data_IF_605780553951
#
_entry.id   IF_605780553951
#
_cell.length_a   1.000
_cell.length_b   1.000
_cell.length_c   1.000
_cell.angle_alpha   90.00
_cell.angle_beta   90.00
_cell.angle_gamma   90.00
#
_symmetry.space_group_name_H-M   'P 1'
#
loop_
_entity.id
_entity.type
_entity.pdbx_description
1 polymer ?
#
# COMPACT_ATOMS: atom_id res chain seq x y z
N UNK A 1 -11.95 32.54 -7.03
CA UNK A 1 -10.90 33.33 -7.24
C UNK A 1 -9.18 32.80 -7.08
N UNK A 2 -8.17 32.85 -7.57
CA UNK A 2 -7.28 32.64 -7.81
C UNK A 2 -6.73 33.39 -6.71
N UNK A 3 -6.02 32.78 -5.51
CA UNK A 3 -5.26 33.47 -4.34
C UNK A 3 -3.78 34.29 -5.12
N UNK A 4 -3.52 35.32 -5.19
CA UNK A 4 -2.24 36.18 -5.72
C UNK A 4 -1.47 35.68 -4.16
N UNK A 5 0.09 36.01 -4.72
CA UNK A 5 1.34 35.67 -3.89
C UNK A 5 1.20 36.49 -2.90
N UNK A 6 1.53 36.75 -2.19
CA UNK A 6 1.70 37.42 -0.50
C UNK A 6 0.49 37.78 0.13
N UNK A 7 -0.55 37.24 -0.07
CA UNK A 7 -2.27 37.30 0.28
C UNK A 7 -1.89 36.86 1.81
N UNK A 8 -2.08 37.12 2.98
CA UNK A 8 -2.08 36.47 4.09
C UNK A 8 -3.45 36.10 4.25
N UNK A 9 -2.91 34.59 5.34
CA UNK A 9 -4.03 33.57 5.07
C UNK A 9 -4.39 33.47 7.08
N UNK A 10 -5.13 33.83 7.36
CA UNK A 10 -5.42 33.19 8.84
C UNK A 10 -5.87 32.22 9.00
N UNK A 11 -5.20 31.39 9.60
CA UNK A 11 -5.03 29.73 10.30
C UNK A 11 -5.52 29.32 11.19
N UNK A 12 -5.95 30.24 11.89
CA UNK A 12 -6.59 30.25 13.04
C UNK A 12 -5.58 29.88 14.50
N UNK A 13 -5.64 28.40 15.12
CA UNK A 13 -4.80 28.24 16.55
C UNK A 13 -3.26 27.99 15.67
N UNK A 14 -3.14 28.02 14.26
CA UNK A 14 -1.84 27.80 13.82
C UNK A 14 -0.85 29.38 13.59
N UNK A 15 -1.72 30.64 13.81
CA UNK A 15 -1.58 31.59 13.58
C UNK A 15 -1.85 32.45 11.95
N UNK A 16 -0.59 32.73 11.42
CA UNK A 16 -0.92 33.26 10.26
C UNK A 16 0.23 32.61 9.07
N UNK A 17 -0.18 32.52 7.75
CA UNK A 17 0.38 32.21 6.52
C UNK A 17 0.36 33.28 5.35
N UNK A 18 1.33 33.13 4.53
CA UNK A 18 1.28 33.64 3.11
C UNK A 18 1.00 32.72 1.98
N UNK A 19 0.61 33.14 0.69
CA UNK A 19 0.90 32.83 -0.08
C UNK A 19 2.19 32.56 -1.24
N UNK A 20 2.31 31.66 -1.50
CA UNK A 20 3.95 31.84 -1.88
C UNK A 20 3.67 31.29 -3.52
N UNK A 21 3.07 30.34 -3.53
CA UNK A 21 3.21 29.63 -4.83
C UNK A 21 1.92 28.50 -5.09
N UNK A 22 1.24 29.05 -6.30
CA UNK A 22 0.08 28.11 -6.87
C UNK A 22 0.82 26.16 -6.89
N UNK A 23 0.22 25.70 -6.51
CA UNK A 23 0.80 24.21 -6.54
C UNK A 23 -0.06 23.75 -7.59
N UNK A 24 -1.18 23.56 -7.73
CA UNK A 24 -2.34 22.80 -8.42
C UNK A 24 -3.59 23.72 -8.48
N UNK A 25 -4.15 22.75 -9.16
CA UNK A 25 -5.67 23.12 -9.35
C UNK A 25 -6.70 22.23 -9.73
N UNK A 26 -7.81 21.56 -9.52
CA UNK A 26 -8.76 20.83 -9.52
C UNK A 26 -10.11 21.16 -9.81
N UNK A 27 -11.33 20.31 -9.64
CA UNK A 27 -12.47 20.62 -9.54
C UNK A 27 -13.07 21.22 -8.70
N UNK A 28 -12.91 20.98 -7.55
CA UNK A 28 -13.42 21.70 -6.02
C UNK A 28 -12.48 22.97 -6.03
N UNK A 29 -11.12 23.13 -6.03
CA UNK A 29 -10.49 24.11 -5.40
C UNK A 29 -8.75 24.34 -6.61
N UNK A 30 -8.01 24.84 -5.46
CA UNK A 30 -7.18 25.64 -5.55
C UNK A 30 -6.09 24.62 -4.54
N UNK A 31 -4.77 24.05 -5.02
CA UNK A 31 -3.51 24.13 -3.64
C UNK A 31 -2.61 25.09 -3.85
N UNK A 32 -2.48 25.77 -2.71
CA UNK A 32 -1.35 26.48 -2.52
C UNK A 32 -0.43 26.24 -1.88
N UNK A 33 1.26 26.72 -2.03
CA UNK A 33 2.21 26.61 -0.49
C UNK A 33 1.86 27.73 0.15
N UNK A 34 1.91 27.86 1.06
CA UNK A 34 1.91 28.79 2.18
C UNK A 34 3.09 28.85 3.21
N UNK A 35 3.57 29.89 3.60
CA UNK A 35 4.88 29.92 4.41
C UNK A 35 3.99 30.35 5.83
N UNK A 36 4.40 30.32 7.20
CA UNK A 36 3.78 30.26 8.12
C UNK A 36 5.16 31.62 8.92
N UNK A 37 4.97 32.54 9.60
CA UNK A 37 5.98 33.73 9.95
C UNK A 37 6.78 32.78 10.60
N UNK A 38 6.69 31.53 10.95
CA UNK A 38 8.12 30.64 11.55
C UNK A 38 8.88 30.21 11.06
N UNK A 39 8.84 30.51 9.27
CA UNK A 39 8.76 29.89 8.21
C UNK A 39 8.91 28.60 7.19
N UNK A 40 7.88 27.77 8.45
CA UNK A 40 7.72 26.47 7.98
C UNK A 40 6.62 26.59 6.59
N UNK A 41 6.67 25.88 5.52
CA UNK A 41 6.12 25.41 4.24
C UNK A 41 5.10 24.82 4.70
N UNK A 42 3.53 24.87 4.16
CA UNK A 42 2.50 24.30 4.78
C UNK A 42 1.49 23.99 2.89
N UNK A 43 0.87 23.43 2.77
CA UNK A 43 -0.08 23.18 1.34
C UNK A 43 -1.60 23.82 1.73
N UNK A 44 -2.13 24.61 1.43
CA UNK A 44 -3.51 25.45 1.35
C UNK A 44 -4.29 24.61 0.49
N UNK A 45 -5.19 24.58 0.63
CA UNK A 45 -6.34 23.52 -0.20
C UNK A 45 -7.37 24.80 0.11
N UNK A 46 -7.91 26.12 -0.91
CA UNK A 46 -8.96 26.91 -1.19
C UNK A 46 -9.84 26.32 -2.03
N UNK A 47 -10.91 26.86 -1.45
CA UNK A 47 -12.29 26.02 -1.95
C UNK A 47 -12.72 27.64 -3.06
N UNK A 48 -13.09 26.92 -4.51
CA UNK A 48 -13.81 27.58 -5.47
C UNK A 48 -15.44 28.48 -4.50
N UNK A 49 -15.41 29.06 -4.83
CA UNK A 49 -17.11 29.76 -4.33
C UNK A 49 -18.24 29.00 -4.42
N UNK A 50 -18.01 27.87 -5.42
CA UNK A 50 -18.76 27.15 -5.92
C UNK A 50 -19.13 26.00 -4.93
N UNK A 51 -18.17 25.41 -4.10
CA UNK A 51 -17.72 24.36 -3.63
C UNK A 51 -17.56 24.94 -1.79
N UNK A 52 -17.49 26.03 -1.60
CA UNK A 52 -17.24 27.12 -0.64
C UNK A 52 -18.19 26.71 0.49
N UNK A 53 -19.69 25.40 0.27
CA UNK A 53 -20.79 26.05 0.98
C UNK A 53 -20.79 25.91 2.56
N UNK A 54 -21.66 25.89 3.35
CA UNK A 54 -21.74 25.75 4.61
C UNK A 54 -21.75 24.44 5.69
N UNK A 55 -22.30 23.62 4.43
CA UNK A 55 -22.36 22.40 5.00
C UNK A 55 -20.76 21.51 4.82
N UNK A 56 -19.99 21.98 3.87
CA UNK A 56 -18.31 21.44 3.31
C UNK A 56 -17.66 22.38 4.28
N UNK A 57 -18.11 23.78 5.29
CA UNK A 57 -17.10 23.98 6.47
C UNK A 57 -17.74 23.63 7.60
N UNK A 58 -18.42 22.66 7.80
CA UNK A 58 -18.52 21.97 9.20
C UNK A 58 -18.11 20.83 8.99
N UNK A 59 -18.36 19.76 7.72
CA UNK A 59 -17.35 18.74 7.67
C UNK A 59 -15.87 18.84 7.98
N UNK A 60 -15.46 19.92 6.95
CA UNK A 60 -13.95 19.96 7.16
C UNK A 60 -13.83 20.67 8.41
N UNK A 61 -14.24 21.30 8.97
CA UNK A 61 -13.73 21.87 10.28
C UNK A 61 -14.19 20.24 12.03
N UNK A 62 -15.33 19.57 11.33
CA UNK A 62 -15.30 18.40 11.87
C UNK A 62 -13.76 17.64 11.81
N UNK A 63 -13.41 16.92 10.48
CA UNK A 63 -12.43 16.63 10.01
C UNK A 63 -10.91 17.22 10.62
N UNK A 64 -10.81 18.21 10.83
CA UNK A 64 -9.83 19.10 11.50
C UNK A 64 -10.07 18.49 13.39
N UNK A 65 -11.12 18.81 13.71
CA UNK A 65 -11.68 18.70 14.34
C UNK A 65 -11.55 17.16 15.26
N UNK A 66 -11.65 16.00 14.30
CA UNK A 66 -11.50 14.51 14.53
C UNK A 66 -9.63 14.42 14.65
N UNK A 67 -9.12 15.09 13.85
CA UNK A 67 -7.39 15.08 13.80
C UNK A 67 -7.17 13.63 13.07
N UNK A 68 -6.03 13.49 12.54
CA UNK A 68 -5.40 12.84 11.65
C UNK A 68 -5.34 11.28 12.08
N UNK A 69 -6.07 10.38 11.31
CA UNK A 69 -6.06 8.89 11.55
C UNK A 69 -4.74 7.94 11.84
N UNK A 70 -3.85 8.49 10.98
CA UNK A 70 -2.34 7.99 11.01
C UNK A 70 -1.32 9.33 10.13
N UNK A 71 -0.18 9.23 10.18
CA UNK A 71 0.89 10.05 9.90
C UNK A 71 0.77 10.20 8.49
N UNK A 72 0.47 9.01 7.53
CA UNK A 72 0.86 8.96 6.33
C UNK A 72 -0.64 9.77 5.21
N UNK A 73 -1.57 10.17 5.92
CA UNK A 73 -2.78 10.90 5.78
C UNK A 73 -2.04 12.56 5.70
N UNK A 74 -2.35 13.28 4.21
CA UNK A 74 -2.01 14.82 4.74
C UNK A 74 -3.03 15.30 5.17
N UNK A 75 -3.29 15.15 6.26
CA UNK A 75 -4.52 15.69 7.11
C UNK A 75 -5.08 17.27 7.34
N UNK A 76 -6.26 17.45 7.17
CA UNK A 76 -6.52 18.89 7.66
C UNK A 76 -6.09 19.64 9.01
N UNK A 77 -4.66 20.29 9.13
CA UNK A 77 -4.66 20.84 10.43
C UNK A 77 -5.38 21.74 11.19
N UNK A 78 -6.17 22.84 10.40
CA UNK A 78 -6.67 23.80 10.61
C UNK A 78 -7.38 24.64 9.47
N UNK A 79 -8.07 25.29 9.74
CA UNK A 79 -9.34 25.99 9.03
C UNK A 79 -8.24 27.13 8.32
N UNK A 80 -8.78 27.97 7.39
CA UNK A 80 -8.03 28.62 6.60
C UNK A 80 -9.15 29.72 6.10
N UNK A 81 -8.88 31.17 6.43
CA UNK A 81 -9.73 32.13 5.77
C UNK A 81 -8.66 33.19 5.63
N UNK A 82 -8.97 33.95 4.64
CA UNK A 82 -8.43 35.24 3.92
C UNK A 82 -9.44 36.48 4.18
N UNK A 83 -9.48 37.77 5.37
CA UNK A 83 -10.44 38.56 5.53
C UNK A 83 -11.50 39.11 4.33
N UNK A 84 -10.80 39.18 3.20
CA UNK A 84 -11.54 39.89 2.19
C UNK A 84 -12.24 38.79 1.35
N UNK A 85 -12.28 37.42 1.81
CA UNK A 85 -12.49 36.70 1.12
C UNK A 85 -14.04 35.81 1.41
N UNK A 86 -14.90 35.48 0.79
CA UNK A 86 -16.23 34.81 1.72
C UNK A 86 -15.97 33.32 1.77
N UNK A 87 -15.25 32.72 0.92
CA UNK A 87 -14.57 31.15 0.48
C UNK A 87 -13.17 31.08 1.80
N UNK A 88 -13.09 29.74 2.03
CA UNK A 88 -12.17 29.17 2.91
C UNK A 88 -11.73 28.01 2.00
N UNK A 89 -10.87 27.23 2.90
CA UNK A 89 -9.87 26.78 3.00
C UNK A 89 -9.58 25.50 4.36
N UNK A 90 -8.25 24.79 4.09
CA UNK A 90 -7.24 24.07 5.25
C UNK A 90 -6.41 24.11 4.71
N UNK A 91 -5.51 24.15 5.70
CA UNK A 91 -4.12 23.66 5.47
C UNK A 91 -3.63 22.42 6.02
N UNK A 92 -2.79 21.73 5.38
CA UNK A 92 -2.18 20.51 5.50
C UNK A 92 -0.55 20.73 5.21
N UNK A 93 0.14 19.66 6.07
CA UNK A 93 1.88 19.51 5.76
C UNK A 93 1.86 19.43 3.62
N UNK A 94 3.10 20.11 3.56
CA UNK A 94 3.34 20.15 2.38
C UNK A 94 3.91 18.71 2.42
N UNK A 95 3.32 17.88 0.93
CA UNK A 95 4.07 16.74 -0.19
C UNK A 95 5.70 16.83 0.02
N UNK A 96 6.21 15.72 0.76
CA UNK A 96 7.81 15.82 -0.44
C UNK A 96 7.54 16.07 -1.70
N UNK A 97 8.37 16.37 -2.62
CA UNK A 97 8.99 16.37 -4.23
C UNK A 97 9.14 14.77 -4.40
N UNK A 98 9.91 14.00 -3.51
CA UNK A 98 9.50 12.46 -3.85
C UNK A 98 8.63 11.97 -3.99
N UNK A 99 7.59 12.26 -3.57
CA UNK A 99 6.55 11.20 -3.42
C UNK A 99 5.92 11.70 -5.21
N UNK A 100 5.69 10.79 -5.58
CA UNK A 100 4.77 10.65 -7.19
C UNK A 100 3.82 10.14 -6.81
N UNK A 101 2.37 10.93 -7.93
CA UNK A 101 1.28 10.10 -7.81
C UNK A 101 1.27 8.60 -8.48
N UNK A 102 0.43 8.05 -7.74
CA UNK A 102 0.33 6.27 -8.08
C UNK A 102 0.37 6.01 -9.67
N UNK A 103 -0.61 6.63 -10.34
CA UNK A 103 -0.61 6.90 -12.00
C UNK A 103 0.94 6.54 -12.49
N UNK A 104 2.02 7.80 -11.87
CA UNK A 104 3.06 7.51 -12.44
C UNK A 104 4.00 5.87 -12.58
N UNK A 105 3.80 5.16 -11.41
CA UNK A 105 4.05 3.50 -11.43
C UNK A 105 3.51 3.01 -12.48
N UNK A 106 2.24 3.30 -13.33
CA UNK A 106 1.61 3.03 -14.36
C UNK A 106 2.49 3.02 -15.77
N UNK A 107 2.38 4.53 -15.57
CA UNK A 107 3.40 5.07 -16.76
C UNK A 107 4.61 4.40 -17.01
N UNK A 108 5.19 3.93 -15.50
CA UNK A 108 6.69 3.43 -15.93
C UNK A 108 7.78 4.19 -16.27
N UNK A 109 7.68 5.48 -15.41
CA UNK A 109 8.37 6.78 -15.84
C UNK A 109 7.78 7.84 -14.73
N UNK A 110 9.43 8.35 -14.56
CA UNK A 110 8.66 9.72 -13.59
C UNK A 110 8.14 10.89 -14.46
N UNK A 111 8.00 11.90 -13.53
CA UNK A 111 8.19 13.50 -14.10
C UNK A 111 8.79 14.14 -15.36
N UNK A 112 10.25 13.41 -15.84
CA UNK A 112 11.05 13.85 -16.53
C UNK A 112 10.63 13.07 -17.73
N UNK A 113 9.71 11.72 -17.59
CA UNK A 113 9.33 10.58 -18.39
C UNK A 113 10.83 9.59 -18.22
N UNK A 114 11.30 9.67 -17.52
CA UNK A 114 12.68 8.35 -17.24
C UNK A 114 12.06 7.67 -16.32
N UNK A 115 12.65 5.80 -17.12
CA UNK A 115 11.86 5.05 -16.81
C UNK A 115 12.06 4.93 -15.10
N UNK A 116 11.02 4.73 -14.73
CA UNK A 116 11.25 4.19 -12.82
C UNK A 116 11.75 2.69 -12.50
N UNK A 117 12.86 2.96 -11.11
CA UNK A 117 13.54 1.73 -11.12
C UNK A 117 12.60 1.48 -9.77
N UNK A 118 11.64 0.68 -9.65
CA UNK A 118 10.71 0.28 -8.52
C UNK A 118 10.66 -1.38 -8.38
N UNK A 119 11.56 -1.73 -7.37
CA UNK A 119 11.51 -2.79 -6.64
C UNK A 119 10.34 -3.46 -6.36
N UNK A 120 10.35 -4.91 -6.34
CA UNK A 120 9.02 -5.56 -6.20
C UNK A 120 8.93 -5.37 -3.78
N UNK A 121 9.79 -4.92 -3.51
CA UNK A 121 10.07 -5.12 -1.96
C UNK A 121 9.27 -3.37 -1.51
N UNK A 122 9.50 -2.53 -2.67
CA UNK A 122 9.05 -0.91 -2.87
C UNK A 122 7.46 -1.58 -2.90
N UNK A 123 7.09 -1.97 -3.92
CA UNK A 123 5.61 -2.08 -3.73
C UNK A 123 4.98 -2.96 -3.19
N UNK A 124 5.55 -3.90 -2.45
CA UNK A 124 5.13 -4.66 -1.14
C UNK A 124 4.88 -3.05 -0.37
N UNK A 125 6.17 -3.08 0.15
CA UNK A 125 5.47 -1.79 1.10
C UNK A 125 4.68 -0.97 0.96
N UNK A 126 4.66 -0.58 0.00
CA UNK A 126 3.44 0.09 -0.68
C UNK A 126 2.04 -0.04 -0.23
N UNK A 127 1.78 -1.84 -1.01
CA UNK A 127 0.57 -1.96 -0.65
C UNK A 127 0.32 -2.64 0.73
N UNK A 128 1.42 -2.89 1.46
CA UNK A 128 1.13 -3.00 2.82
C UNK A 128 0.79 -1.51 3.59
N UNK A 129 1.86 -0.32 3.48
CA UNK A 129 1.39 1.20 4.11
C UNK A 129 0.14 1.43 3.98
N UNK A 130 -0.50 1.19 2.38
CA UNK A 130 -1.80 1.64 2.38
C UNK A 130 -2.86 0.70 3.06
N UNK A 131 -3.08 -0.37 3.06
CA UNK A 131 -3.69 -1.28 3.49
C UNK A 131 -3.71 -0.80 5.67
N UNK A 132 -2.13 -0.77 5.96
CA UNK A 132 -2.25 -0.29 6.91
C UNK A 132 -3.00 0.92 7.26
N UNK A 133 -3.06 2.04 6.64
CA UNK A 133 -3.49 3.60 6.65
C UNK A 133 -4.72 3.28 6.85
N UNK A 134 -5.46 2.49 5.86
CA UNK A 134 -6.90 2.28 5.52
C UNK A 134 -7.44 1.69 6.53
N UNK A 135 -6.68 0.76 7.11
CA UNK A 135 -7.20 0.10 8.58
C UNK A 135 -7.31 0.92 9.78
N UNK A 136 -6.12 2.32 9.57
CA UNK A 136 -6.52 2.79 10.54
C UNK A 136 -7.63 4.34 10.54
N UNK A 137 -7.88 4.28 9.63
CA UNK A 137 -9.35 5.25 8.94
C UNK A 137 -10.27 4.43 9.42
N UNK A 138 -10.61 3.01 9.00
CA UNK A 138 -11.53 2.08 9.20
C UNK A 138 -12.31 2.09 10.96
N UNK A 139 -10.87 1.86 11.17
CA UNK A 139 -10.98 1.27 12.82
C UNK A 139 -11.68 2.61 13.71
N UNK A 140 -11.79 4.17 13.77
CA UNK A 140 -12.26 5.59 13.91
C UNK A 140 -13.96 5.06 13.21
N UNK A 141 -14.29 4.49 12.39
CA UNK A 141 -15.65 4.60 11.72
C UNK A 141 -15.56 5.51 10.87
N UNK A 142 -14.43 6.04 10.37
CA UNK A 142 -14.35 6.97 9.16
C UNK A 142 -14.50 5.94 7.71
N UNK A 143 -14.67 6.58 6.42
CA UNK A 143 -14.42 5.97 5.08
C UNK A 143 -14.08 7.28 4.48
N UNK A 144 -13.49 6.61 3.65
CA UNK A 144 -12.21 7.46 3.02
C UNK A 144 -13.32 7.62 1.40
N UNK A 145 -13.98 7.20 0.71
CA UNK A 145 -14.88 7.58 -0.12
C UNK A 145 -14.57 7.89 -1.51
N UNK A 146 -13.40 8.44 -2.14
CA UNK A 146 -13.02 8.68 -3.21
C UNK A 146 -11.19 7.66 -3.34
N UNK A 147 -11.31 6.28 -3.01
CA UNK A 147 -10.02 5.93 -2.73
C UNK A 147 -9.65 5.97 -5.25
N UNK A 148 -8.23 6.49 -5.37
CA UNK A 148 -7.77 7.29 -6.50
C UNK A 148 -6.60 6.93 -6.50
N UNK A 149 -5.92 6.42 -8.08
CA UNK A 149 -4.59 7.34 -8.63
C UNK A 149 -4.20 8.93 -7.67
N UNK A 150 -5.28 9.34 -8.35
CA UNK A 150 -4.85 11.15 -7.95
C UNK A 150 -4.28 11.60 -6.47
N UNK A 151 -5.00 10.55 -5.89
CA UNK A 151 -4.93 10.53 -4.15
C UNK A 151 -4.15 9.60 -3.39
N UNK A 152 -3.70 9.24 -3.71
CA UNK A 152 -1.94 8.12 -3.52
C UNK A 152 -1.56 8.62 -4.09
N UNK A 153 0.04 8.59 -3.42
CA UNK A 153 1.38 9.43 -3.52
C UNK A 153 2.22 7.85 -3.24
N UNK A 154 3.60 7.94 -3.81
CA UNK A 154 4.66 6.83 -2.95
C UNK A 154 5.73 7.42 -3.66
N UNK A 155 6.67 7.14 -2.92
CA UNK A 155 8.24 7.02 -3.11
C UNK A 155 8.76 5.91 -3.51
N UNK A 156 9.27 5.93 -4.85
CA UNK A 156 9.76 4.88 -5.81
C UNK A 156 10.79 4.06 -5.07
N UNK A 157 11.57 4.82 -4.20
CA UNK A 157 12.93 4.16 -4.05
C UNK A 157 12.58 3.05 -2.32
N UNK A 158 11.44 3.77 -1.67
CA UNK A 158 11.38 2.51 -0.90
C UNK A 158 9.41 2.23 -0.99
N UNK A 159 9.18 2.49 -1.28
CA UNK A 159 7.30 2.32 -0.90
C UNK A 159 6.79 3.10 -0.05
N UNK A 160 7.13 4.30 0.40
CA UNK A 160 6.27 4.90 1.57
C UNK A 160 5.49 5.65 0.62
N UNK A 161 4.38 5.94 1.70
CA UNK A 161 2.87 6.79 0.91
C UNK A 161 2.29 8.06 1.34
N UNK A 162 2.04 8.53 0.83
CA UNK A 162 0.76 9.67 1.58
C UNK A 162 -0.29 9.67 0.91
N UNK A 163 -1.02 9.96 1.36
CA UNK A 163 -2.72 10.09 1.10
C UNK A 163 -3.35 11.48 0.97
N UNK A 164 -3.83 12.03 -0.07
CA UNK A 164 -4.12 13.32 -0.09
C UNK A 164 -5.10 13.60 -0.30
N UNK A 165 -6.03 14.58 -0.37
CA UNK A 165 -7.34 14.81 -0.41
C UNK A 165 -8.39 14.31 0.32
N UNK A 166 -7.59 14.48 1.77
CA UNK A 166 -8.72 13.58 3.15
C UNK A 166 -9.99 14.88 3.06
N UNK A 167 -10.36 15.51 2.72
CA UNK A 167 -11.26 16.41 2.50
C UNK A 167 -12.97 15.29 1.68
N UNK A 168 -12.57 14.26 0.86
CA UNK A 168 -13.30 13.18 0.70
C UNK A 168 -13.58 12.07 2.00
N UNK A 169 -13.13 12.35 3.29
CA UNK A 169 -13.29 11.43 4.61
C UNK A 169 -14.65 11.88 4.84
N UNK A 170 -15.09 11.11 5.42
CA UNK A 170 -16.40 11.48 6.45
C UNK A 170 -16.42 10.17 7.02
N UNK A 171 -17.59 10.09 7.86
CA UNK A 171 -18.33 9.32 9.13
C UNK A 171 -18.76 8.42 8.21
N UNK A 172 -18.99 6.70 8.62
CA UNK A 172 -18.83 5.70 7.67
C UNK A 172 -20.87 5.58 7.98
N UNK A 173 -21.11 5.48 6.71
CA UNK A 173 -22.65 5.44 6.46
C UNK A 173 -23.61 7.50 6.97
N UNK A 174 -22.79 8.05 6.65
CA UNK A 174 -23.32 9.42 6.99
C UNK A 174 -23.36 9.99 5.93
N UNK A 175 -23.98 11.42 5.71
CA UNK A 175 -24.51 12.01 4.52
C UNK A 175 -23.81 12.52 3.42
N UNK A 176 -22.29 12.37 2.85
CA UNK A 176 -21.58 12.48 2.35
C UNK A 176 -21.79 12.07 0.96
N UNK A 177 -21.74 12.99 0.03
CA UNK A 177 -22.09 13.03 -1.56
C UNK A 177 -21.13 12.98 -2.60
N UNK A 178 -19.59 12.20 -1.75
CA UNK A 178 -18.71 11.81 -2.76
C UNK A 178 -18.78 10.56 -2.76
N UNK A 179 -19.15 10.11 -4.39
CA UNK A 179 -19.57 9.15 -4.51
C UNK A 179 -18.54 8.15 -5.36
N UNK A 180 -17.05 8.68 -4.97
CA UNK A 180 -15.92 8.04 -5.58
C UNK A 180 -15.67 8.51 -7.28
N UNK A 181 -14.52 8.14 -7.43
CA UNK A 181 -13.84 7.97 -8.91
C UNK A 181 -14.42 6.64 -10.05
N UNK A 182 -14.90 7.11 -11.06
CA UNK A 182 -15.22 5.67 -11.98
C UNK A 182 -13.52 4.61 -12.05
N UNK A 183 -14.21 3.75 -12.44
CA UNK A 183 -12.95 2.60 -12.18
C UNK A 183 -12.81 1.97 -10.88
N UNK A 184 -12.63 2.60 -10.10
CA UNK A 184 -12.64 1.97 -8.77
C UNK A 184 -13.49 2.10 -7.68
N UNK A 185 -15.24 2.81 -7.97
CA UNK A 185 -16.39 2.63 -7.38
C UNK A 185 -16.69 1.04 -7.26
N UNK A 186 -17.56 0.88 -5.98
CA UNK A 186 -17.78 -0.33 -5.89
C UNK A 186 -18.97 -0.79 -6.86
N UNK A 187 -19.37 -1.59 -7.22
CA UNK A 187 -20.67 -2.05 -8.31
C UNK A 187 -21.80 -1.72 -7.72
N UNK A 188 -21.88 -2.15 -6.75
CA UNK A 188 -23.27 -1.56 -5.61
C UNK A 188 -23.46 0.02 -5.91
N UNK A 189 -22.32 1.14 -5.71
CA UNK A 189 -22.48 2.10 -6.07
C UNK A 189 -22.51 2.58 -7.16
N UNK A 190 -21.87 2.01 -8.15
CA UNK A 190 -21.83 2.31 -9.18
C UNK A 190 -23.18 2.11 -10.04
N UNK A 191 -23.92 0.98 -10.12
CA UNK A 191 -25.17 0.59 -10.52
C UNK A 191 -26.89 1.27 -9.64
N UNK A 192 -26.18 2.30 -8.94
CA UNK A 192 -27.01 3.08 -8.20
C UNK A 192 -27.25 4.44 -9.37
N UNK A 193 -28.45 4.31 -9.91
CA UNK A 193 -28.77 5.59 -10.14
C UNK A 193 -29.58 6.60 -9.40
N UNK A 194 -30.13 6.48 -8.44
CA UNK A 194 -31.29 7.06 -7.23
C UNK A 194 -29.75 7.66 -6.09
N UNK A 195 -28.46 7.60 -6.31
CA UNK A 195 -27.71 8.20 -5.20
C UNK A 195 -27.79 7.84 -3.70
N UNK A 196 -28.33 6.73 -3.42
CA UNK A 196 -29.15 6.44 -1.86
C UNK A 196 -27.95 5.41 -1.48
N UNK A 197 -27.23 4.52 -2.34
CA UNK A 197 -25.97 3.49 -1.92
C UNK A 197 -25.18 4.77 -1.51
N UNK A 198 -24.54 5.31 0.17
CA UNK A 198 -23.47 6.16 0.50
C UNK A 198 -22.16 5.23 0.22
N UNK A 199 -21.06 5.67 -0.03
CA UNK A 199 -19.88 5.09 0.36
C UNK A 199 -19.49 5.08 1.90
N UNK A 200 -18.83 3.88 1.77
CA UNK A 200 -18.93 3.06 3.51
C UNK A 200 -17.40 2.61 3.29
N UNK A 201 -17.01 1.97 4.73
CA UNK A 201 -15.93 0.76 5.09
C UNK A 201 -15.65 0.00 3.92
N UNK A 202 -16.79 -0.97 3.37
CA UNK A 202 -17.01 -1.73 2.52
C UNK A 202 -16.54 -1.46 1.00
N UNK A 203 -17.36 -0.24 0.51
CA UNK A 203 -16.81 0.33 -0.78
C UNK A 203 -15.92 0.78 -0.73
N UNK A 204 -15.04 1.22 0.23
CA UNK A 204 -13.14 1.41 0.32
C UNK A 204 -12.78 0.26 0.03
N UNK A 205 -13.60 -0.86 0.70
CA UNK A 205 -12.32 -2.35 0.47
C UNK A 205 -12.20 -2.63 -0.65
N UNK A 206 -13.48 -2.36 -1.91
CA UNK A 206 -13.34 -2.69 -2.91
C UNK A 206 -12.32 -1.86 -3.69
N UNK A 207 -12.41 -0.45 -3.73
CA UNK A 207 -11.57 0.11 -4.27
C UNK A 207 -10.28 0.29 -3.86
N UNK A 208 -9.73 -0.22 -2.44
CA UNK A 208 -8.65 -0.75 -2.11
C UNK A 208 -8.02 -2.00 -3.23
N UNK A 209 -8.79 -2.56 -2.75
CA UNK A 209 -8.26 -3.83 -3.73
C UNK A 209 -8.28 -3.43 -5.00
N UNK A 210 -9.05 -2.47 -5.69
CA UNK A 210 -8.58 -2.02 -7.17
C UNK A 210 -7.36 -1.28 -7.15
N UNK A 211 -7.09 -0.37 -5.86
CA UNK A 211 -5.51 0.01 -6.43
C UNK A 211 -4.17 -0.94 -5.78
N UNK A 212 -4.81 -1.74 -5.51
CA UNK A 212 -3.56 -2.58 -4.58
C UNK A 212 -3.56 -3.71 -6.28
N UNK A 213 -4.43 -4.08 -6.55
CA UNK A 213 -4.36 -5.04 -8.45
C UNK A 213 -3.68 -4.10 -9.41
N UNK A 214 -3.67 -2.27 -9.26
CA UNK A 214 -3.11 -2.23 -10.42
C UNK A 214 -1.53 -2.20 -9.60
N UNK A 215 -0.93 -1.93 -8.81
CA UNK A 215 0.07 -1.61 -8.38
C UNK A 215 1.05 -2.74 -8.65
N UNK A 216 0.32 -4.07 -8.00
CA UNK A 216 0.83 -5.61 -8.46
C UNK A 216 0.35 -6.15 -9.90
N UNK A 217 -0.35 -6.15 -10.77
CA UNK A 217 -0.40 -6.62 -11.76
C UNK A 217 -0.66 -5.62 -13.12
N UNK A 218 -0.26 -4.33 -12.73
CA UNK A 218 -0.39 -3.11 -13.54
C UNK A 218 -1.40 -3.46 -14.62
N UNK A 219 -3.08 -3.12 -14.30
CA UNK A 219 -3.99 -3.60 -15.09
C UNK A 219 -5.15 -3.68 -14.28
N UNK A 220 -6.24 -2.82 -14.77
CA UNK A 220 -7.73 -3.12 -13.83
C UNK A 220 -8.15 -4.32 -13.73
N UNK A 221 -8.68 -5.18 -12.71
CA UNK A 221 -8.81 -6.56 -12.46
C UNK A 221 -10.81 -6.83 -13.41
N UNK A 222 -11.02 -5.54 -13.30
CA UNK A 222 -12.32 -6.10 -14.22
C UNK A 222 -12.53 -5.53 -15.75
N UNK A 223 -11.40 -5.00 -16.36
CA UNK A 223 -10.52 -4.72 -17.86
C UNK A 223 -9.93 -6.29 -17.97
N UNK A 224 -10.70 -6.67 -19.27
CA UNK A 224 -9.89 -7.71 -20.25
C UNK A 224 -11.11 -7.77 -21.85
N UNK A 225 -10.81 -8.80 -21.81
CA UNK A 225 -11.84 -9.48 -23.48
C UNK A 225 -12.92 -8.98 -23.37
N UNK A 226 -13.77 -8.66 -22.56
CA UNK A 226 -15.26 -8.03 -22.65
C UNK A 226 -15.73 -6.68 -22.60
N UNK A 227 -14.74 -5.96 -22.26
CA UNK A 227 -14.20 -4.56 -22.17
C UNK A 227 -13.70 -3.80 -23.41
N UNK A 228 -12.89 -4.80 -24.06
CA UNK A 228 -12.36 -3.74 -25.51
C UNK A 228 -13.04 -3.87 -26.25
N UNK A 229 -14.76 -4.21 -26.13
CA UNK A 229 -15.15 -3.97 -27.46
C UNK A 229 -16.17 -2.53 -26.65
N UNK A 230 -16.58 -1.74 -27.43
CA UNK A 230 -18.12 -0.54 -27.49
C UNK A 230 -17.70 0.69 -27.36
N UNK A 231 -18.13 1.41 -27.20
CA UNK A 231 -18.11 2.88 -26.57
C UNK A 231 -18.15 2.78 -25.20
N UNK A 232 -16.76 3.39 -24.73
CA UNK A 232 -16.86 3.71 -23.43
C UNK A 232 -17.62 4.89 -22.92
N UNK A 233 -18.65 5.15 -22.45
CA UNK A 233 -19.92 5.70 -22.25
C UNK A 233 -19.76 5.69 -21.16
N UNK A 234 -21.28 5.76 -20.18
CA UNK A 234 -21.85 5.34 -18.99
C UNK A 234 -22.20 4.41 -18.79
N UNK A 235 -23.35 3.66 -20.47
CA UNK A 235 -24.09 2.53 -19.89
C UNK A 235 -22.60 1.00 -20.11
N UNK A 236 -21.85 1.96 -21.16
CA UNK A 236 -20.70 0.78 -20.84
C UNK A 236 -19.85 0.93 -19.63
N UNK A 237 -19.76 1.63 -18.60
CA UNK A 237 -19.25 2.02 -17.32
C UNK A 237 -20.37 1.04 -16.42
N UNK A 238 -21.48 1.53 -16.54
CA UNK A 238 -22.51 1.14 -15.82
C UNK A 238 -22.60 -0.42 -15.97
N UNK A 239 -22.81 -1.04 -17.15
CA UNK A 239 -22.65 -2.76 -17.66
C UNK A 239 -21.67 -2.95 -17.00
N UNK A 240 -20.51 -3.24 -17.00
CA UNK A 240 -18.97 -3.26 -16.65
C UNK A 240 -18.57 -3.44 -15.47
N UNK A 241 -19.25 -2.33 -14.97
CA UNK A 241 -18.29 -1.92 -13.27
C UNK A 241 -19.14 -1.92 -12.51
N UNK A 242 -20.80 -1.88 -12.59
CA UNK A 242 -22.31 -2.13 -11.87
C UNK A 242 -22.82 -3.31 -11.93
N UNK A 243 -23.43 -3.86 -12.96
CA UNK A 243 -24.68 -4.20 -13.05
C UNK A 243 -24.06 -6.27 -13.73
N UNK A 244 -22.87 -5.96 -14.31
CA UNK A 244 -22.32 -7.28 -14.71
C UNK A 244 -20.93 -7.04 -14.90
N UNK A 245 -20.21 -6.77 -13.80
CA UNK A 245 -18.70 -6.73 -13.88
C UNK A 245 -18.01 -8.15 -13.68
N UNK A 246 -17.38 -8.24 -14.11
CA UNK A 246 -16.20 -9.88 -14.00
C UNK A 246 -14.82 -9.78 -14.37
N UNK A 247 -14.35 -10.34 -13.03
CA UNK A 247 -12.94 -10.23 -12.76
C UNK A 247 -12.20 -11.21 -13.58
N UNK A 248 -11.10 -10.07 -14.00
CA UNK A 248 -10.50 -10.71 -15.51
C UNK A 248 -9.83 -12.01 -14.92
N UNK A 249 -9.65 -12.61 -13.72
CA UNK A 249 -8.45 -13.46 -13.48
C UNK A 249 -9.73 -14.86 -13.17
N UNK A 250 -11.12 -14.29 -13.34
CA UNK A 250 -12.36 -15.36 -12.31
C UNK A 250 -11.71 -16.98 -12.95
N UNK A 251 -11.94 -17.90 -11.78
CA UNK A 251 -11.48 -19.04 -11.80
C UNK A 251 -12.24 -20.09 -12.74
N UNK A 252 -13.95 -19.78 -12.92
CA UNK A 252 -14.49 -20.26 -13.86
C UNK A 252 -15.27 -19.46 -14.44
N UNK A 253 -14.93 -18.84 -15.19
CA UNK A 253 -15.23 -17.91 -16.66
C UNK A 253 -13.99 -17.12 -17.08
N UNK A 254 -13.72 -17.20 -18.33
CA UNK A 254 -12.74 -17.20 -19.07
C UNK A 254 -12.98 -16.02 -20.60
N UNK A 255 -14.20 -15.54 -20.04
CA UNK A 255 -14.93 -14.52 -21.00
C UNK A 255 -14.19 -13.36 -20.99
N UNK A 256 -13.87 -13.11 -19.73
CA UNK A 256 -13.11 -11.75 -19.56
C UNK A 256 -11.40 -11.55 -19.38
N UNK A 257 -10.77 -12.68 -19.87
CA UNK A 257 -9.42 -12.05 -19.84
C UNK A 257 -8.84 -11.55 -20.05
N UNK A 258 -7.38 -10.99 -19.32
CA UNK A 258 -7.26 -9.65 -19.38
C UNK A 258 -5.98 -9.94 -20.62
N UNK A 259 -5.55 -8.40 -20.39
CA UNK A 259 -4.22 -8.21 -21.65
C UNK A 259 -2.70 -9.30 -20.77
N UNK A 260 -2.00 -9.52 -22.19
CA UNK A 260 -0.81 -10.49 -21.29
C UNK A 260 -0.01 -10.02 -20.39
N UNK A 261 0.32 -8.79 -20.12
CA UNK A 261 0.93 -8.03 -18.96
C UNK A 261 0.69 -8.44 -17.71
N UNK A 262 -0.42 -8.30 -17.53
CA UNK A 262 -1.63 -8.30 -16.31
C UNK A 262 -1.69 -10.30 -16.11
N UNK A 263 -1.79 -11.45 -17.21
CA UNK A 263 -1.62 -12.07 -16.81
C UNK A 263 -0.35 -12.83 -16.59
N UNK A 264 0.90 -11.72 -17.10
CA UNK A 264 2.24 -12.52 -16.93
C UNK A 264 2.33 -11.80 -15.29
N UNK A 265 2.39 -11.01 -15.06
CA UNK A 265 2.52 -10.40 -14.16
C UNK A 265 1.46 -11.34 -12.42
N UNK A 266 0.59 -11.61 -13.04
CA UNK A 266 -0.54 -12.35 -12.18
C UNK A 266 -0.09 -13.82 -11.86
N UNK A 267 0.98 -14.29 -12.41
CA UNK A 267 1.80 -15.93 -12.49
C UNK A 267 3.39 -15.52 -11.75
N UNK A 268 2.98 -14.33 -11.77
CA UNK A 268 5.27 -14.02 -10.63
C UNK A 268 4.14 -14.27 -8.98
N UNK A 269 3.10 -14.00 -8.70
CA UNK A 269 2.67 -13.83 -7.56
C UNK A 269 2.33 -15.18 -6.55
N UNK A 270 2.62 -15.52 -5.89
CA UNK A 270 1.56 -17.10 -5.44
C UNK A 270 0.59 -17.25 -4.84
N UNK A 271 -0.04 -18.19 -4.92
CA UNK A 271 -1.45 -18.76 -5.05
C UNK A 271 -1.91 -18.01 -3.87
N UNK A 272 -1.80 -17.76 -2.66
CA UNK A 272 -1.95 -17.03 -1.42
C UNK A 272 -3.00 -15.28 -1.53
N UNK A 273 -2.03 -15.25 -2.30
CA UNK A 273 -2.06 -13.77 -2.67
C UNK A 273 -3.43 -13.69 -3.83
N UNK A 274 -3.08 -14.30 -5.12
CA UNK A 274 -4.26 -14.74 -5.71
C UNK A 274 -5.49 -15.25 -5.72
N UNK A 275 -5.51 -15.80 -4.34
CA UNK A 275 -6.72 -16.21 -3.64
C UNK A 275 -7.25 -15.13 -3.02
N UNK A 276 -6.27 -13.78 -2.51
CA UNK A 276 -7.49 -12.79 -1.65
C UNK A 276 -7.78 -11.86 -3.33
N UNK A 277 -7.46 -11.77 -4.53
CA UNK A 277 -8.17 -11.22 -5.38
C UNK A 277 -9.10 -11.83 -5.65
N UNK A 278 -8.99 -13.50 -5.64
CA UNK A 278 -10.17 -13.84 -6.21
C UNK A 278 -11.42 -13.88 -5.34
N UNK A 279 -11.18 -13.62 -3.75
CA UNK A 279 -12.33 -13.49 -2.84
C UNK A 279 -12.62 -11.84 -2.92
N UNK A 280 -11.95 -11.15 -3.01
CA UNK A 280 -12.05 -9.56 -3.49
C UNK A 280 -13.07 -9.41 -4.70
N UNK A 281 -12.76 -10.02 -5.63
CA UNK A 281 -13.52 -9.99 -6.92
C UNK A 281 -14.40 -11.07 -7.25
N UNK A 282 -14.54 -12.13 -6.21
CA UNK A 282 -15.67 -13.03 -7.35
C UNK A 282 -16.29 -13.19 -5.65
N UNK A 283 -16.16 -13.33 -4.53
CA UNK A 283 -16.80 -13.34 -3.59
C UNK A 283 -17.36 -11.98 -3.27
N UNK A 284 -16.63 -10.69 -3.03
CA UNK A 284 -17.08 -9.76 -2.55
C UNK A 284 -17.77 -8.88 -3.51
N UNK A 285 -17.50 -9.25 -4.74
CA UNK A 285 -18.03 -8.72 -5.74
C UNK A 285 -20.11 -8.05 -5.60
N UNK A 286 -20.55 -9.16 -5.01
CA UNK A 286 -21.69 -9.29 -4.44
C UNK A 286 -21.98 -9.36 -3.44
N UNK A 287 -21.25 -9.49 -2.23
CA UNK A 287 -21.62 -9.30 -1.11
C UNK A 287 -20.25 -8.76 -0.69
N UNK A 288 -20.82 -7.30 -0.02
CA UNK A 288 -19.71 -6.38 0.71
C UNK A 288 -19.14 -6.87 1.50
N UNK A 289 -19.97 -7.82 2.82
CA UNK A 289 -19.48 -8.35 4.25
C UNK A 289 -17.93 -9.42 3.78
N UNK A 290 -17.66 -10.19 2.50
CA UNK A 290 -17.05 -11.04 2.38
C UNK A 290 -16.03 -10.18 1.63
N UNK A 291 -15.64 -9.27 1.30
CA UNK A 291 -14.62 -8.42 0.79
C UNK A 291 -13.54 -8.64 1.87
N UNK A 292 -12.41 -8.63 0.86
CA UNK A 292 -11.08 -9.03 1.79
C UNK A 292 -10.92 -7.66 3.13
N UNK A 293 -9.97 -7.74 3.86
CA UNK A 293 -10.00 -7.13 5.09
C UNK A 293 -8.37 -6.32 4.92
N UNK A 294 -8.28 -5.01 5.54
CA UNK A 294 -6.41 -4.58 5.11
C UNK A 294 -6.07 -5.26 6.32
N UNK A 295 -6.57 -6.43 6.87
CA UNK A 295 -5.90 -6.76 7.81
C UNK A 295 -5.00 -8.31 7.41
N UNK A 296 -6.15 -8.88 5.83
CA UNK A 296 -5.84 -9.85 5.41
C UNK A 296 -4.47 -9.28 4.03
N UNK A 297 -4.54 -8.04 3.77
CA UNK A 297 -3.16 -7.38 2.91
C UNK A 297 -2.55 -7.33 3.56
N UNK A 298 -2.35 -6.81 5.11
CA UNK A 298 -1.63 -6.60 5.28
C UNK A 298 -0.18 -7.90 5.60
N UNK A 299 -1.24 -8.75 6.15
CA UNK A 299 -0.99 -10.14 6.40
C UNK A 299 -0.08 -10.86 4.97
N UNK A 300 -0.71 -10.94 3.63
CA UNK A 300 -0.45 -11.45 2.29
C UNK A 300 1.47 -10.90 2.04
N UNK A 301 1.32 -8.82 2.44
CA UNK A 301 2.18 -8.23 1.88
C UNK A 301 3.45 -8.58 2.76
N UNK A 302 3.17 -9.29 3.84
CA UNK A 302 4.01 -9.37 5.25
C UNK A 302 4.79 -10.55 5.35
N UNK A 303 3.83 -11.48 3.88
CA UNK A 303 3.54 -13.17 3.95
C UNK A 303 4.96 -13.06 2.84
N UNK A 304 4.83 -12.40 1.56
CA UNK A 304 5.52 -11.83 -0.16
C UNK A 304 6.97 -11.18 0.54
N UNK A 305 6.62 -10.51 1.65
CA UNK A 305 8.19 -10.02 2.06
C UNK A 305 9.08 -10.83 2.82
N UNK A 306 8.46 -11.95 3.13
CA UNK A 306 9.39 -12.80 3.96
C UNK A 306 9.55 -13.91 2.91
N UNK A 307 8.99 -14.43 1.61
CA UNK A 307 9.50 -15.20 0.66
C UNK A 307 10.00 -14.97 -0.74
N UNK A 308 10.52 -13.30 -0.46
CA UNK A 308 11.89 -12.31 -1.72
C UNK A 308 12.64 -13.33 -1.58
N UNK A 309 12.96 -13.91 -2.99
CA UNK A 309 14.32 -14.40 -3.51
C UNK A 309 15.11 -14.12 -4.53
N UNK A 310 16.33 -13.71 -4.62
CA UNK A 310 16.88 -13.32 -6.01
C UNK A 310 17.41 -14.12 -7.15
N UNK A 311 16.84 -14.74 -8.18
CA UNK A 311 16.79 -16.18 -9.12
C UNK A 311 18.70 -16.07 -9.05
N UNK A 312 19.67 -17.23 -8.56
CA UNK A 312 20.67 -17.73 -8.38
C UNK A 312 21.46 -17.32 -9.70
N UNK A 313 20.58 -17.32 -10.77
CA UNK A 313 21.25 -17.23 -12.39
C UNK A 313 20.98 -15.69 -13.16
N UNK A 314 19.73 -15.55 -13.08
CA UNK A 314 19.62 -14.00 -13.86
C UNK A 314 19.64 -13.05 -12.23
N UNK A 315 19.59 -12.95 -11.09
CA UNK A 315 19.52 -12.42 -10.33
C UNK A 315 17.53 -11.75 -9.95
N UNK A 316 16.78 -12.09 -11.25
CA UNK A 316 15.28 -11.73 -10.42
C UNK A 316 14.82 -12.11 -9.34
N UNK A 317 13.91 -11.51 -9.06
CA UNK A 317 13.20 -11.88 -8.01
C UNK A 317 11.95 -12.26 -8.02
N UNK A 318 11.62 -13.18 -7.06
CA UNK A 318 10.90 -14.54 -7.06
C UNK A 318 10.20 -14.97 -5.84
N UNK A 319 9.14 -15.57 -5.66
CA UNK A 319 8.53 -15.51 -4.23
C UNK A 319 8.25 -16.77 -3.77
N UNK A 320 9.17 -17.39 -2.84
CA UNK A 320 9.08 -18.89 -2.11
C UNK A 320 7.56 -18.66 -0.84
N UNK A 321 7.09 -19.92 -0.91
CA UNK A 321 6.18 -20.14 -0.04
C UNK A 321 5.62 -21.35 0.44
N UNK A 322 5.59 -21.43 1.87
CA UNK A 322 5.09 -22.88 2.47
C UNK A 322 4.42 -24.10 1.15
N UNK A 323 3.42 -23.34 0.69
CA UNK A 323 2.48 -23.62 -0.25
C UNK A 323 2.70 -24.41 -1.46
N UNK A 324 4.18 -23.22 -2.18
CA UNK A 324 4.77 -23.59 -3.06
C UNK A 324 6.36 -23.25 -3.02
N UNK A 325 6.68 -24.31 -2.64
CA UNK A 325 7.96 -24.32 -1.65
C UNK A 325 9.72 -24.55 -2.72
N UNK A 326 8.69 -24.76 -4.19
CA UNK A 326 9.78 -25.17 -5.47
C UNK A 326 9.75 -24.41 -7.18
N UNK A 327 9.44 -22.91 -6.35
CA UNK A 327 9.51 -22.40 -7.62
C UNK A 327 10.26 -22.00 -8.52
N UNK A 328 9.87 -21.41 -9.63
CA UNK A 328 10.69 -21.07 -11.01
C UNK A 328 10.81 -20.12 -11.49
N UNK A 329 12.02 -19.49 -11.32
CA UNK A 329 12.02 -18.03 -12.15
C UNK A 329 11.27 -18.28 -13.01
N UNK A 330 10.61 -16.90 -12.93
CA UNK A 330 10.06 -16.37 -14.18
C UNK A 330 10.28 -15.83 -15.16
N UNK A 331 11.63 -15.29 -15.19
CA UNK A 331 12.39 -14.86 -16.19
C UNK A 331 13.41 -15.81 -17.36
N UNK A 332 13.48 -16.89 -16.40
CA UNK A 332 14.90 -17.71 -17.25
C UNK A 332 14.55 -19.36 -16.74
N UNK A 333 13.45 -19.51 -15.99
CA UNK A 333 13.26 -21.05 -15.75
C UNK A 333 13.76 -21.61 -14.47
N UNK A 334 15.08 -20.92 -14.44
CA UNK A 334 15.83 -21.74 -13.09
C UNK A 334 14.89 -22.05 -11.84
N UNK A 335 15.26 -23.07 -11.18
CA UNK A 335 14.83 -23.31 -9.52
C UNK A 335 15.54 -22.20 -8.96
N UNK A 336 14.38 -21.82 -7.99
CA UNK A 336 14.77 -20.89 -6.93
C UNK A 336 14.52 -21.66 -6.01
N UNK A 337 15.49 -21.45 -4.84
CA UNK A 337 15.12 -22.46 -3.30
C UNK A 337 16.21 -21.84 -2.66
N UNK A 338 16.00 -21.11 -1.31
CA UNK A 338 16.10 -21.05 0.02
C UNK A 338 17.30 -21.50 0.74
N UNK A 339 18.34 -21.39 0.32
CA UNK A 339 19.53 -22.25 1.51
C UNK A 339 18.99 -22.62 2.81
N UNK A 340 18.23 -21.64 3.51
CA UNK A 340 17.75 -21.97 4.29
C UNK A 340 16.40 -21.03 4.73
N UNK A 341 15.68 -21.61 6.03
CA UNK A 341 14.17 -21.08 6.47
C UNK A 341 14.47 -20.51 8.21
N UNK A 342 14.12 -19.16 7.61
CA UNK A 342 13.74 -19.09 9.46
C UNK A 342 12.58 -19.00 10.04
N UNK A 343 12.63 -19.51 10.69
CA UNK A 343 11.39 -20.29 11.62
C UNK A 343 10.89 -18.99 12.67
N UNK A 344 10.16 -17.91 12.73
CA UNK A 344 9.64 -17.00 13.66
C UNK A 344 8.13 -17.71 14.13
N UNK A 345 8.04 -18.12 15.39
CA UNK A 345 6.53 -18.42 15.09
C UNK A 345 6.03 -18.76 14.18
N UNK A 346 4.62 -18.91 13.77
CA UNK A 346 3.84 -19.27 12.69
C UNK A 346 4.87 -18.36 10.66
N UNK A 347 5.54 -17.38 11.43
CA UNK A 347 5.82 -17.07 10.51
C UNK A 347 7.25 -17.97 9.73
N UNK A 348 8.02 -17.41 8.68
CA UNK A 348 8.98 -18.51 8.00
C UNK A 348 9.72 -17.33 7.07
N UNK A 349 10.43 -17.31 6.99
CA UNK A 349 11.50 -16.03 6.26
C UNK A 349 12.30 -17.09 5.09
N UNK A 350 12.30 -16.82 4.18
CA UNK A 350 13.15 -17.33 3.01
C UNK A 350 14.39 -17.13 2.82
N UNK A 351 15.64 -17.74 3.52
CA UNK A 351 17.06 -16.91 3.46
C UNK A 351 17.16 -16.29 1.66
N UNK A 352 17.86 -15.26 2.04
CA UNK A 352 17.64 -14.61 0.58
C UNK A 352 18.43 -13.36 1.01
N UNK A 353 19.48 -12.23 -0.68
CA UNK A 353 19.67 -11.34 -0.31
C UNK A 353 18.71 -10.30 0.35
N UNK A 354 17.88 -9.72 0.35
CA UNK A 354 17.51 -9.31 0.78
C UNK A 354 15.84 -9.82 2.42
N UNK A 355 16.09 -11.06 2.77
CA UNK A 355 15.98 -11.79 3.57
C UNK A 355 16.61 -10.77 5.32
N UNK A 356 15.52 -10.29 5.74
CA UNK A 356 15.50 -9.82 7.24
C UNK A 356 14.57 -10.13 8.23
N UNK A 357 14.95 -10.40 9.36
CA UNK A 357 14.18 -10.18 10.61
C UNK A 357 13.98 -9.39 10.93
N UNK A 358 12.49 -9.08 11.43
CA UNK A 358 12.46 -7.76 11.51
C UNK A 358 11.08 -7.88 12.65
N UNK A 359 10.91 -6.57 13.71
CA UNK A 359 10.23 -6.35 15.00
C UNK A 359 8.60 -7.12 14.63
N UNK A 360 7.82 -7.18 13.37
CA UNK A 360 6.76 -7.55 12.91
C UNK A 360 6.72 -8.78 12.94
N UNK A 361 8.32 -9.96 12.97
CA UNK A 361 8.10 -11.04 13.34
C UNK A 361 7.78 -11.56 14.75
N UNK A 362 7.94 -10.46 16.04
CA UNK A 362 7.75 -10.72 17.07
C UNK A 362 6.65 -10.27 17.65
N UNK A 363 6.08 -9.19 17.23
CA UNK A 363 4.98 -9.11 17.60
C UNK A 363 3.84 -8.34 16.43
N UNK A 364 2.37 -8.75 16.05
CA UNK A 364 1.70 -8.74 15.17
C UNK A 364 1.34 -7.13 15.26
N UNK A 365 0.65 -6.78 14.33
CA UNK A 365 0.19 -4.65 14.02
C UNK A 365 1.30 -4.02 13.86
N UNK A 366 2.49 -4.01 13.48
CA UNK A 366 3.65 -3.17 13.80
C UNK A 366 3.77 -2.23 12.37
N UNK A 367 3.04 -1.29 12.90
CA UNK A 367 3.12 -0.01 11.17
C UNK A 367 4.30 -0.33 10.79
N UNK A 368 5.49 0.44 11.38
CA UNK A 368 6.93 0.30 10.36
C UNK A 368 7.66 -0.34 11.31
N UNK A 369 7.92 -1.39 10.97
CA UNK A 369 9.05 -2.61 10.92
C UNK A 369 10.40 -2.38 11.11
N UNK A 370 10.89 -2.54 12.31
CA UNK A 370 12.31 -2.21 12.14
C UNK A 370 13.40 -3.13 12.09
N UNK A 371 14.25 -3.80 10.86
CA UNK A 371 15.30 -4.21 10.93
C UNK A 371 15.77 -5.09 12.40
N UNK A 372 15.77 -6.01 12.94
CA UNK A 372 16.58 -6.60 13.95
C UNK A 372 17.89 -7.42 13.64
N UNK A 373 17.93 -8.16 12.14
CA UNK A 373 18.84 -8.79 11.52
C UNK A 373 18.71 -8.95 10.13
N UNK A 374 19.96 -8.84 9.59
CA UNK A 374 19.82 -8.60 8.32
C UNK A 374 20.77 -10.31 7.73
N UNK A 375 20.34 -10.82 6.76
CA UNK A 375 21.03 -11.98 5.90
C UNK A 375 22.41 -11.75 4.86
N UNK A 376 23.49 -12.17 5.95
CA UNK A 376 24.54 -11.47 4.24
C UNK A 376 25.09 -13.00 4.23
N UNK A 377 25.68 -13.06 2.44
CA UNK A 377 25.56 -13.96 1.92
C UNK A 377 27.62 -14.23 2.51
N UNK A 378 28.22 -15.51 2.07
CA UNK A 378 29.67 -14.99 2.42
C UNK A 378 30.50 -14.53 1.23
N UNK A 379 31.06 -13.91 1.47
CA UNK A 379 31.89 -13.15 -0.03
C UNK A 379 32.76 -14.14 -1.16
N UNK A 380 33.33 -15.27 -0.55
CA UNK A 380 34.14 -16.15 -1.43
C UNK A 380 32.91 -17.57 -1.20
N UNK A 381 31.90 -17.81 -0.74
CA UNK A 381 31.44 -19.03 -0.74
C UNK A 381 30.04 -18.75 -0.64
N UNK A 382 29.30 -18.76 -1.67
CA UNK A 382 28.22 -18.29 -1.75
C UNK A 382 27.05 -18.79 -1.52
N UNK A 383 27.09 -20.32 -1.48
CA UNK A 383 26.68 -21.51 -0.12
C UNK A 383 26.43 -20.88 1.02
N UNK A 384 27.18 -20.52 1.51
CA UNK A 384 27.37 -19.99 3.37
C UNK A 384 26.64 -18.66 3.11
N UNK A 385 25.61 -18.86 4.39
CA UNK A 385 24.66 -17.27 5.03
C UNK A 385 24.91 -17.23 6.14
N UNK A 386 24.86 -15.92 6.95
CA UNK A 386 25.26 -15.60 7.90
C UNK A 386 24.19 -14.68 8.55
N UNK A 387 23.69 -14.52 10.03
CA UNK A 387 22.40 -13.85 10.46
C UNK A 387 23.46 -12.86 11.09
N UNK A 388 23.37 -11.35 10.36
CA UNK A 388 23.91 -10.16 11.73
C UNK A 388 22.76 -9.64 12.48
N UNK A 389 23.48 -9.61 13.70
CA UNK A 389 23.06 -8.65 14.87
C UNK A 389 22.94 -7.15 14.39
N UNK A 390 21.55 -6.49 13.98
CA UNK A 390 21.17 -5.08 13.44
C UNK A 390 20.61 -4.57 14.67
N UNK A 391 20.45 -5.40 15.83
CA UNK A 391 19.53 -4.56 16.93
C UNK A 391 20.65 -4.38 18.12
N UNK A 392 20.41 -3.60 18.92
CA UNK A 392 21.17 -2.90 20.22
C UNK A 392 21.61 -3.79 21.29
N UNK A 393 20.86 -4.56 21.27
CA UNK A 393 20.83 -5.84 22.27
C UNK A 393 21.51 -7.22 21.67
N UNK A 394 22.06 -8.18 22.27
CA UNK A 394 22.83 -9.16 22.59
C UNK A 394 21.94 -10.43 21.99
N UNK A 395 21.79 -11.17 21.57
CA UNK A 395 20.98 -12.68 21.50
C UNK A 395 21.46 -13.86 21.54
N UNK A 396 21.27 -14.66 22.83
CA UNK A 396 21.10 -16.46 23.13
C UNK A 396 21.04 -16.89 22.02
N UNK A 397 21.96 -17.92 21.46
CA UNK A 397 22.23 -18.21 20.59
C UNK A 397 22.45 -19.94 21.09
N UNK A 398 21.64 -21.19 20.72
CA UNK A 398 22.52 -22.84 20.85
C UNK A 398 22.27 -23.38 19.83
N UNK A 399 23.10 -23.85 19.62
CA UNK A 399 23.65 -25.10 18.45
C UNK A 399 22.76 -26.76 18.83
N UNK A 400 22.49 -27.41 17.75
CA UNK A 400 22.14 -28.66 17.95
C UNK A 400 23.13 -29.63 18.88
N UNK A 401 24.47 -29.11 18.76
CA UNK A 401 25.38 -29.86 19.47
C UNK A 401 25.56 -29.43 20.75
N UNK A 402 25.10 -28.84 21.26
CA UNK A 402 24.72 -28.38 23.18
C UNK A 402 25.82 -26.79 23.17
N UNK A 403 26.63 -26.40 21.89
CA UNK A 403 27.08 -25.02 21.94
C UNK A 403 26.32 -24.24 22.16
N UNK A 404 26.41 -23.24 23.16
CA UNK A 404 25.48 -22.06 23.36
C UNK A 404 26.51 -20.50 23.36
N UNK A 405 26.14 -19.83 23.10
CA UNK A 405 26.75 -18.08 23.45
C UNK A 405 25.91 -16.96 23.00
N UNK A 406 26.45 -15.78 23.21
CA UNK A 406 25.47 -14.85 22.71
C UNK A 406 26.27 -14.25 21.87
N UNK A 407 25.27 -13.25 20.80
CA UNK A 407 25.54 -12.56 19.79
C UNK A 407 25.87 -11.35 19.93
N UNK A 408 26.26 -10.81 20.42
CA UNK A 408 26.24 -9.38 20.63
C UNK A 408 25.83 -8.52 19.61
N UNK A 409 25.32 -7.34 19.80
CA UNK A 409 25.05 -5.98 18.56
C UNK A 409 26.56 -6.13 17.37
N UNK A 410 25.93 -6.13 15.86
CA UNK A 410 27.35 -5.93 15.23
C UNK A 410 28.00 -6.81 14.87
N UNK A 411 27.62 -8.29 15.14
CA UNK A 411 28.45 -9.33 15.16
C UNK A 411 26.92 -10.50 14.03
N UNK A 412 27.69 -11.15 13.66
CA UNK A 412 27.82 -12.16 12.59
C UNK A 412 27.90 -13.50 12.96
N UNK A 413 26.84 -14.12 12.79
CA UNK A 413 27.19 -16.17 13.30
C UNK A 413 26.63 -16.34 11.44
N UNK A 414 27.34 -17.70 11.27
CA UNK A 414 26.88 -18.92 10.02
C UNK A 414 25.16 -19.29 10.56
N UNK A 415 24.73 -19.31 9.81
CA UNK A 415 23.24 -20.10 9.37
C UNK A 415 23.31 -21.88 9.83
N UNK A 416 23.49 -22.06 10.73
CA UNK A 416 23.78 -23.67 11.22
C UNK A 416 22.19 -24.75 11.47
N UNK A 417 21.79 -25.03 10.30
CA UNK A 417 20.53 -25.97 10.84
C UNK A 417 20.14 -27.02 11.95
N UNK A 418 19.19 -25.78 12.64
CA UNK A 418 18.76 -26.65 14.24
C UNK A 418 19.53 -25.88 14.95
N UNK A 419 19.92 -24.93 14.58
CA UNK A 419 19.87 -23.36 15.74
C UNK A 419 18.72 -22.55 16.01
N UNK A 420 19.41 -22.25 17.33
CA UNK A 420 18.18 -21.50 17.87
C UNK A 420 18.70 -20.16 18.66
N UNK A 421 17.86 -18.67 18.21
CA UNK A 421 18.46 -17.54 18.18
C UNK A 421 17.23 -17.06 18.96
N UNK A 422 17.58 -16.86 20.09
CA UNK A 422 16.42 -15.55 20.81
C UNK A 422 16.47 -14.56 20.93
N UNK A 423 15.17 -13.36 20.53
CA UNK A 423 15.58 -12.40 19.92
C UNK A 423 14.19 -12.06 21.07
N UNK A 424 14.38 -11.37 22.10
CA UNK A 424 13.43 -10.84 22.86
C UNK A 424 12.60 -12.54 23.33
N UNK A 425 11.33 -11.92 23.15
CA UNK A 425 10.05 -12.83 23.48
C UNK A 425 10.04 -14.02 22.29
N UNK A 426 10.77 -13.69 20.91
CA UNK A 426 10.60 -15.14 19.86
C UNK A 426 12.19 -15.72 20.14
N UNK A 427 11.80 -17.27 19.41
CA UNK A 427 12.92 -17.64 18.85
C UNK A 427 12.56 -17.86 17.34
N UNK A 428 13.97 -17.81 16.68
CA UNK A 428 14.29 -18.22 15.45
C UNK A 428 14.87 -19.19 15.48
N UNK A 429 14.01 -19.88 14.71
CA UNK A 429 14.86 -21.75 14.26
C UNK A 429 15.09 -21.82 13.28
N UNK A 430 16.72 -21.98 12.56
CA UNK A 430 16.93 -22.62 11.07
C UNK A 430 17.16 -23.51 10.59
N UNK A 431 16.52 -23.80 9.99
CA UNK A 431 16.01 -24.93 9.38
C UNK A 431 16.42 -25.20 7.42
N UNK A 432 16.66 -25.90 6.89
CA UNK A 432 17.13 -26.27 5.54
C UNK A 432 15.32 -26.55 5.21
N UNK A 433 14.77 -26.52 3.99
CA UNK A 433 13.84 -26.38 2.94
C UNK A 433 13.97 -27.94 2.87
N UNK A 434 12.76 -28.72 3.24
CA UNK A 434 12.68 -30.31 2.84
C UNK A 434 12.58 -30.57 1.81
N UNK A 435 13.57 -31.05 0.83
CA UNK A 435 13.85 -31.48 -0.26
C UNK A 435 12.58 -32.28 -0.73
N UNK A 436 11.98 -31.91 -1.97
CA UNK A 436 10.59 -33.06 -2.70
C UNK A 436 10.83 -34.86 -2.42
N UNK A 437 9.63 -35.36 -2.00
CA UNK A 437 9.67 -36.65 -1.76
C UNK A 437 10.44 -36.95 -0.54
N UNK A 438 11.54 -36.26 0.36
CA UNK A 438 11.67 -36.96 1.43
C UNK A 438 10.55 -36.99 2.69
N UNK A 439 10.46 -37.88 3.18
CA UNK A 439 9.48 -38.16 4.64
C UNK A 439 9.01 -37.10 5.29
N UNK A 440 8.08 -36.75 5.76
CA UNK A 440 7.41 -36.31 6.71
C UNK A 440 7.98 -36.54 7.93
#
# INVERSE_FOLDING_TARGET
MVLAEGVEVDLGPLGRARVTSLLGQGGQGYVFEVRRDTGEPLALKWYKPESATTEQYQEMQQLVEIGSPHRRFLWPLSMARVQSQPSFGYVMHLRDARFLELSYLLLNADRDGKPLDVSFSSIIELCRQLSYSFLRLHARGLCYRDISFGNVFFDPANGDVLICDNDNVGIDNGTGRVLGTPYFMAPEVVSDTTYRTLPNTDTDRHSLAVLLFYALFLGHPLEGKRTDAGMRDAHWLMTHFGTAPLFCMHPGDDTNRPAEIVQQYWNIYPQFLRDLFVQAFVDGMGRPGARVTEGQWIKAMDRLRDGLLACPTCGTTNFWSDSEPDPVCWQDGAQVRPPYLLQVGRRTVAVGPQAAIRSDHLASGVDHPIVLGDLRQHPQEPARWGLHNASDFAWPVSYPGGQSFTLDPDRTIELVTGARIQIRNATVQVRQPIPPGAPA
#
